data_IF_426297641144
#
_entry.id   IF_426297641144
#
_cell.length_a   1.000
_cell.length_b   1.000
_cell.length_c   1.000
_cell.angle_alpha   90.00
_cell.angle_beta   90.00
_cell.angle_gamma   90.00
#
_symmetry.space_group_name_H-M   'P 1'
#
loop_
_entity.id
_entity.type
_entity.pdbx_description
1 polymer ?
#
# COMPACT_ATOMS: atom_id res chain seq x y z
N UNK A 1 -1.78 9.37 18.36
CA UNK A 1 -1.17 8.90 18.92
C UNK A 1 -0.21 9.37 19.82
N UNK A 2 0.23 8.51 21.28
CA UNK A 2 0.63 9.21 21.84
C UNK A 2 2.19 9.20 21.68
N UNK A 3 3.63 10.46 22.01
CA UNK A 3 4.63 10.18 22.00
C UNK A 3 5.27 9.28 21.61
N UNK A 4 5.20 8.60 22.92
CA UNK A 4 6.16 7.20 22.70
C UNK A 4 5.91 6.21 21.72
N UNK A 5 4.43 5.73 21.63
CA UNK A 5 4.00 5.22 20.48
C UNK A 5 4.76 5.72 18.87
N UNK A 6 4.79 7.13 18.81
CA UNK A 6 5.34 7.46 17.76
C UNK A 6 6.52 7.17 17.37
N UNK A 7 7.65 7.51 18.76
CA UNK A 7 9.06 7.30 18.30
C UNK A 7 9.33 5.85 18.19
N UNK A 8 8.67 4.77 19.04
CA UNK A 8 8.62 3.64 18.61
C UNK A 8 8.60 2.73 17.26
N UNK A 9 7.34 3.63 16.13
CA UNK A 9 6.76 3.62 15.24
C UNK A 9 7.99 4.22 13.94
N UNK A 10 8.18 5.23 14.07
CA UNK A 10 9.52 5.87 13.71
C UNK A 10 10.52 4.92 14.13
N UNK A 11 10.99 4.22 14.81
CA UNK A 11 12.07 3.32 15.37
C UNK A 11 12.33 2.23 14.68
N UNK A 12 10.98 1.35 14.72
CA UNK A 12 10.74 0.17 14.05
C UNK A 12 11.03 0.68 12.00
N UNK A 13 10.62 1.34 11.75
CA UNK A 13 10.77 1.58 10.33
C UNK A 13 12.22 2.03 9.94
N UNK A 14 12.82 2.84 10.32
CA UNK A 14 14.60 3.15 10.50
C UNK A 14 14.95 2.00 10.40
N UNK A 15 14.86 0.98 11.41
CA UNK A 15 15.74 -0.09 11.77
C UNK A 15 15.55 -1.08 10.89
N UNK A 16 14.25 -1.51 10.12
CA UNK A 16 13.96 -2.18 9.38
C UNK A 16 14.76 -1.40 7.75
N UNK A 17 14.27 -0.67 7.40
CA UNK A 17 15.11 0.08 6.24
C UNK A 17 16.26 -0.09 6.11
N UNK A 18 17.16 -0.12 7.37
CA UNK A 18 18.59 0.37 6.98
C UNK A 18 18.92 -0.92 7.28
N UNK A 19 18.48 -1.63 8.35
CA UNK A 19 18.66 -3.24 8.59
C UNK A 19 18.70 -3.61 6.63
N UNK A 20 17.44 -3.76 6.21
CA UNK A 20 17.74 -4.54 4.81
C UNK A 20 18.63 -4.16 3.77
N UNK A 21 18.75 -2.37 3.64
CA UNK A 21 20.07 -1.62 2.96
C UNK A 21 21.37 -2.22 3.67
N UNK A 22 21.64 -2.17 4.78
CA UNK A 22 22.83 -2.82 5.32
C UNK A 22 23.17 -4.62 4.86
N UNK A 23 22.13 -4.93 5.21
CA UNK A 23 21.82 -6.91 4.53
C UNK A 23 22.38 -6.94 2.97
N UNK A 24 21.88 -5.86 2.02
CA UNK A 24 22.01 -6.10 0.51
C UNK A 24 22.92 -5.23 0.49
N UNK A 25 23.86 -4.47 1.17
CA UNK A 25 25.41 -3.91 0.93
C UNK A 25 26.69 -4.81 1.18
N UNK A 26 25.90 -5.81 2.49
CA UNK A 26 26.95 -6.81 3.09
C UNK A 26 27.21 -7.92 2.12
N UNK A 27 25.89 -8.48 1.61
CA UNK A 27 26.02 -9.56 0.79
C UNK A 27 26.48 -9.50 -0.47
N UNK A 28 26.48 -8.16 -1.78
CA UNK A 28 26.68 -7.98 -2.41
C UNK A 28 28.16 -7.55 -1.98
N UNK A 29 29.13 -8.01 -0.84
CA UNK A 29 29.91 -7.96 -0.78
C UNK A 29 31.67 -9.45 -0.88
N UNK A 30 30.17 -10.61 -1.03
CA UNK A 30 30.27 -11.60 -0.87
C UNK A 30 30.68 -12.09 -2.68
N UNK A 31 32.40 -12.27 -2.93
CA UNK A 31 32.25 -12.48 -4.13
C UNK A 31 32.53 -13.68 -4.49
N UNK A 32 31.46 -14.34 -4.95
CA UNK A 32 31.58 -15.68 -5.12
C UNK A 32 32.62 -16.21 -6.43
N UNK A 33 34.00 -17.07 -5.86
CA UNK A 33 34.97 -17.36 -6.39
C UNK A 33 34.54 -18.30 -7.76
N UNK A 34 34.33 -18.37 -8.36
CA UNK A 34 34.15 -18.64 -10.22
C UNK A 34 34.08 -19.73 -10.56
N UNK A 35 35.36 -20.22 -9.86
CA UNK A 35 35.37 -21.50 -9.57
C UNK A 35 34.97 -22.51 -8.82
N UNK A 36 34.36 -21.93 -7.62
CA UNK A 36 33.26 -22.64 -6.90
C UNK A 36 31.87 -22.39 -7.08
N UNK A 37 31.61 -21.60 -8.44
CA UNK A 37 30.40 -21.83 -8.94
C UNK A 37 29.68 -23.49 -9.54
N UNK A 38 28.52 -23.55 -8.59
CA UNK A 38 27.79 -24.76 -9.08
C UNK A 38 28.85 -25.90 -8.09
N UNK A 39 29.70 -25.37 -7.16
CA UNK A 39 29.91 -26.69 -6.48
C UNK A 39 28.73 -26.84 -5.12
N UNK A 40 28.76 -27.98 -4.91
CA UNK A 40 27.75 -28.56 -3.84
C UNK A 40 28.22 -27.80 -2.16
N UNK A 41 27.31 -26.65 -1.40
CA UNK A 41 27.96 -26.22 -0.26
C UNK A 41 28.12 -27.84 0.68
N UNK A 42 28.11 -29.11 0.49
CA UNK A 42 28.06 -29.94 1.14
C UNK A 42 27.34 -30.68 1.72
N UNK A 43 25.75 -30.11 1.81
CA UNK A 43 24.32 -30.18 2.70
C UNK A 43 23.55 -31.08 1.74
N UNK A 44 23.20 -32.25 2.06
CA UNK A 44 22.04 -32.94 1.19
C UNK A 44 21.16 -32.81 2.04
N UNK A 45 19.57 -32.55 1.48
CA UNK A 45 18.50 -32.47 2.30
C UNK A 45 17.26 -33.43 1.47
N UNK A 46 17.27 -34.85 1.78
CA UNK A 46 16.96 -35.54 0.95
C UNK A 46 16.90 -36.08 -0.68
N UNK A 47 18.27 -35.74 -0.67
CA UNK A 47 18.88 -36.23 -1.73
C UNK A 47 19.26 -34.99 -2.75
N UNK A 48 18.86 -33.94 -2.47
CA UNK A 48 19.05 -32.42 -3.01
C UNK A 48 20.20 -31.47 -2.18
N UNK A 49 21.13 -32.04 -3.12
CA UNK A 49 21.98 -30.89 -3.20
C UNK A 49 22.01 -29.39 -3.54
N UNK A 50 22.39 -28.42 -2.34
CA UNK A 50 22.65 -27.16 -2.36
C UNK A 50 23.91 -26.86 -2.98
N UNK A 51 23.66 -25.89 -4.20
CA UNK A 51 24.60 -25.28 -4.86
C UNK A 51 25.01 -24.12 -4.59
N UNK A 52 26.41 -23.30 -4.83
CA UNK A 52 26.60 -22.28 -4.46
C UNK A 52 26.60 -21.44 -5.71
N UNK A 53 25.16 -21.01 -6.05
CA UNK A 53 25.51 -19.88 -7.26
C UNK A 53 24.76 -18.80 -6.66
N UNK A 54 25.08 -17.40 -7.24
CA UNK A 54 25.62 -16.36 -6.72
C UNK A 54 23.75 -16.34 -7.05
N UNK A 55 22.80 -14.63 -6.64
CA UNK A 55 22.35 -14.25 -6.49
C UNK A 55 21.78 -13.35 -7.84
N UNK A 56 20.93 -13.95 -8.90
CA UNK A 56 20.76 -13.50 -9.81
C UNK A 56 20.36 -12.00 -9.81
N UNK A 57 21.09 -10.84 -10.93
CA UNK A 57 21.40 -9.27 -10.79
C UNK A 57 19.98 -8.82 -10.49
N UNK A 58 19.08 -9.43 -11.89
CA UNK A 58 17.72 -8.65 -11.57
C UNK A 58 17.12 -8.49 -10.25
N UNK A 59 17.38 -9.61 -9.33
CA UNK A 59 16.92 -9.54 -7.57
C UNK A 59 17.23 -8.63 -7.20
N UNK A 60 18.79 -8.76 -7.06
CA UNK A 60 18.92 -7.46 -6.28
C UNK A 60 18.51 -6.02 -6.49
N UNK A 61 18.56 -5.78 -7.77
CA UNK A 61 17.93 -5.09 -8.60
C UNK A 61 16.14 -4.24 -8.44
N UNK A 62 15.46 -5.56 -8.56
CA UNK A 62 14.25 -5.66 -7.59
C UNK A 62 14.14 -5.28 -6.37
N UNK A 63 15.07 -5.91 -5.49
CA UNK A 63 15.23 -5.58 -4.02
C UNK A 63 15.61 -4.07 -3.52
N UNK A 64 16.52 -3.60 -4.12
CA UNK A 64 16.70 -1.92 -4.31
C UNK A 64 15.41 -1.17 -4.67
N UNK A 65 15.07 -1.59 -6.01
CA UNK A 65 13.60 -0.41 -6.28
C UNK A 65 12.44 -1.08 -5.01
N UNK A 66 12.18 -1.49 -4.45
CA UNK A 66 11.25 -2.25 -3.04
C UNK A 66 11.98 -1.04 -1.84
N UNK A 67 13.20 -0.91 -1.94
CA UNK A 67 13.38 0.23 -0.45
C UNK A 67 13.57 1.60 -1.48
N UNK A 68 13.80 1.99 -1.88
CA UNK A 68 13.22 3.04 -2.92
C UNK A 68 12.01 3.27 -3.10
N UNK A 69 11.06 2.52 -3.39
CA UNK A 69 10.00 2.69 -3.49
C UNK A 69 9.46 3.32 -2.15
N UNK A 70 9.34 2.27 -0.94
CA UNK A 70 9.07 2.57 -0.11
C UNK A 70 9.62 3.45 0.99
N UNK A 71 10.88 4.32 0.58
CA UNK A 71 11.48 5.71 1.14
C UNK A 71 10.38 6.70 0.41
N UNK A 72 9.78 6.72 -1.00
CA UNK A 72 9.19 7.43 -1.76
C UNK A 72 8.00 7.45 -1.14
N UNK A 73 7.30 6.13 -0.71
CA UNK A 73 6.06 5.78 0.08
C UNK A 73 6.13 7.10 1.20
N UNK A 74 6.53 6.83 1.91
CA UNK A 74 6.69 7.54 3.42
C UNK A 74 6.72 9.11 3.42
N UNK A 75 7.71 9.28 2.25
CA UNK A 75 7.44 11.23 2.04
C UNK A 75 6.60 11.41 1.34
N UNK A 76 5.88 10.37 0.32
CA UNK A 76 4.43 11.06 0.03
C UNK A 76 3.15 11.10 0.73
N UNK A 77 3.03 9.53 1.37
CA UNK A 77 1.85 9.66 1.98
C UNK A 77 2.40 9.30 3.68
N UNK A 78 0.86 9.45 4.80
CA UNK A 78 1.10 9.08 6.20
C UNK A 78 1.46 7.65 6.22
N UNK A 79 2.39 7.36 7.04
CA UNK A 79 2.67 5.72 7.35
C UNK A 79 4.20 6.03 8.19
N UNK A 80 4.53 7.11 8.50
CA UNK A 80 5.85 7.71 9.36
C UNK A 80 5.69 8.60 10.90
N UNK A 81 4.81 7.64 11.15
CA UNK A 81 4.60 8.12 12.38
C UNK A 81 3.21 8.66 12.52
N UNK A 82 3.43 9.89 12.91
CA UNK A 82 2.06 10.83 12.84
C UNK A 82 2.25 12.14 11.53
N UNK A 83 3.47 12.05 10.88
CA UNK A 83 3.91 12.36 9.68
C UNK A 83 1.82 12.73 8.81
N UNK A 84 1.77 13.12 8.25
CA UNK A 84 0.69 13.19 7.23
C UNK A 84 1.67 12.90 5.33
N UNK A 85 3.14 13.04 5.69
CA UNK A 85 3.28 13.10 3.87
C UNK A 85 3.09 14.20 3.58
N UNK A 86 3.59 14.30 2.12
CA UNK A 86 3.84 15.53 1.65
C UNK A 86 2.87 15.75 0.77
N UNK A 87 1.39 14.77 0.34
CA UNK A 87 0.32 14.94 -0.07
C UNK A 87 -0.63 15.21 0.95
N UNK A 88 -0.30 14.65 2.19
CA UNK A 88 -1.47 15.19 3.06
C UNK A 88 -2.73 14.44 3.01
N UNK A 89 -2.52 13.31 2.23
CA UNK A 89 -3.84 12.52 2.20
C UNK A 89 -4.08 11.26 3.36
N UNK A 90 -5.47 11.10 3.37
CA UNK A 90 -6.04 10.96 4.72
C UNK A 90 -7.33 9.94 3.92
N UNK A 91 -7.75 8.94 4.82
CA UNK A 91 -9.12 8.29 3.89
C UNK A 91 -10.32 9.11 4.57
N UNK A 92 -10.25 9.50 5.53
CA UNK A 92 -11.08 10.30 6.22
C UNK A 92 -11.11 11.60 4.84
N UNK A 93 -10.24 12.32 4.26
CA UNK A 93 -10.41 13.73 3.76
C UNK A 93 -10.76 12.99 2.48
N UNK A 94 -10.15 11.71 2.00
CA UNK A 94 -10.89 11.12 0.97
C UNK A 94 -12.26 10.63 0.77
N UNK A 95 -13.00 10.29 2.19
CA UNK A 95 -14.09 10.12 1.94
C UNK A 95 -15.24 11.49 2.08
N UNK A 96 -14.77 12.69 2.48
CA UNK A 96 -15.59 13.97 2.93
C UNK A 96 -15.27 14.41 1.22
N UNK A 97 -14.54 14.24 0.76
CA UNK A 97 -13.92 15.03 -0.74
C UNK A 97 -14.96 14.22 -1.88
N UNK A 98 -15.10 12.52 -1.81
CA UNK A 98 -16.04 12.06 -1.95
C UNK A 98 -17.79 12.23 -1.73
N UNK A 99 -17.99 12.04 -0.99
CA UNK A 99 -19.71 12.78 -0.19
C UNK A 99 -19.99 14.41 -0.60
N UNK A 100 -19.03 15.03 -0.71
CA UNK A 100 -19.26 16.22 -1.27
C UNK A 100 -19.56 16.41 -2.92
N UNK A 101 -18.55 15.51 -3.47
CA UNK A 101 -18.82 15.29 -5.04
C UNK A 101 -20.02 14.74 -5.53
N UNK A 102 -20.29 13.63 -4.45
CA UNK A 102 -21.90 12.96 -4.49
C UNK A 102 -22.87 13.76 -4.12
N UNK A 103 -23.03 14.76 -3.39
CA UNK A 103 -23.62 15.64 -2.47
C UNK A 103 -24.52 16.83 -3.72
N UNK A 104 -22.70 17.35 -4.82
CA UNK A 104 -23.14 17.82 -5.63
C UNK A 104 -23.65 17.63 -6.86
N UNK A 105 -23.13 16.14 -6.89
CA UNK A 105 -24.23 15.91 -7.99
C UNK A 105 -25.80 14.84 -8.04
N UNK A 106 -25.94 14.22 -6.92
CA UNK A 106 -27.10 14.03 -7.02
C UNK A 106 -27.61 14.72 -5.37
N UNK A 107 -27.22 15.41 -4.78
CA UNK A 107 -28.30 16.58 -4.25
C UNK A 107 -29.31 17.06 -4.25
N UNK A 108 -28.97 17.51 -6.04
CA UNK A 108 -30.58 18.23 -6.91
C UNK A 108 -31.60 17.67 -7.04
N UNK A 109 -30.98 15.98 -7.07
CA UNK A 109 -32.38 15.12 -6.95
C UNK A 109 -32.81 14.38 -6.16
N UNK A 110 -32.11 14.22 -5.39
CA UNK A 110 -32.37 13.63 -4.12
C UNK A 110 -33.68 14.88 -3.01
N UNK A 111 -32.61 16.04 -3.36
CA UNK A 111 -34.29 17.52 -2.68
C UNK A 111 -35.17 17.40 -3.31
N UNK A 112 -35.19 17.36 -4.77
CA UNK A 112 -36.77 17.08 -5.56
C UNK A 112 -37.43 16.22 -4.79
N UNK A 113 -36.93 15.01 -4.63
CA UNK A 113 -37.77 13.91 -4.46
C UNK A 113 -37.75 13.83 -2.83
N UNK A 114 -37.32 13.99 -2.09
CA UNK A 114 -37.25 14.70 -0.69
C UNK A 114 -38.68 15.40 -0.67
N UNK A 115 -38.60 16.84 -1.64
CA UNK A 115 -39.81 17.18 -1.33
C UNK A 115 -41.59 16.69 -1.58
N UNK A 116 -41.64 15.28 -2.38
CA UNK A 116 -42.50 14.61 -2.58
C UNK A 116 -42.76 13.70 -1.50
N UNK A 117 -44.26 13.73 -1.72
CA UNK A 117 -45.32 12.51 -0.67
C UNK A 117 -44.88 11.05 -1.64
N UNK A 118 -45.41 10.31 -0.55
CA UNK A 118 -45.03 9.14 -1.12
C UNK A 118 -45.81 8.44 -2.34
N UNK A 119 -47.10 9.25 -1.71
CA UNK A 119 -48.07 8.63 -3.14
C UNK A 119 -47.49 9.34 -4.14
N UNK A 120 -46.71 10.40 -3.85
CA UNK A 120 -46.39 11.42 -5.22
C UNK A 120 -45.14 10.64 -6.17
N UNK A 121 -44.48 9.79 -4.93
CA UNK A 121 -43.30 8.83 -5.51
C UNK A 121 -43.63 7.41 -6.18
N UNK A 122 -44.84 7.18 -6.09
CA UNK A 122 -45.03 6.07 -6.22
C UNK A 122 -45.62 6.35 -7.54
N UNK A 123 -46.45 7.45 -8.13
CA UNK A 123 -47.00 8.16 -9.27
C UNK A 123 -45.57 8.19 -10.45
N UNK A 124 -44.07 8.52 -10.09
CA UNK A 124 -42.91 8.73 -11.13
C UNK A 124 -42.37 7.30 -11.09
N UNK A 125 -42.07 7.12 -12.38
CA UNK A 125 -41.68 5.98 -12.76
C UNK A 125 -39.72 6.24 -12.85
N UNK A 126 -39.57 7.21 -12.89
CA UNK A 126 -37.96 7.82 -12.46
C UNK A 126 -37.42 7.17 -11.32
N UNK A 127 -38.62 7.50 -9.86
CA UNK A 127 -37.93 7.46 -8.56
C UNK A 127 -38.13 5.93 -8.32
N UNK A 128 -39.35 5.38 -9.25
CA UNK A 128 -39.52 3.85 -8.35
C UNK A 128 -38.03 3.46 -9.48
N UNK A 129 -37.42 3.34 -10.49
CA UNK A 129 -36.23 2.99 -10.97
C UNK A 129 -35.62 3.83 -10.26
N UNK A 130 -35.40 4.33 -10.13
CA UNK A 130 -33.75 4.38 -8.83
C UNK A 130 -33.47 3.88 -7.42
N UNK A 131 -34.47 3.94 -6.78
CA UNK A 131 -34.96 3.08 -5.76
C UNK A 131 -34.66 1.85 -5.98
N UNK A 132 -35.36 0.94 -7.33
CA UNK A 132 -35.07 -0.37 -7.91
C UNK A 132 -33.32 -0.77 -7.77
N UNK A 133 -32.73 0.32 -8.27
CA UNK A 133 -31.04 0.07 -8.24
C UNK A 133 -30.03 0.31 -7.31
N UNK A 134 -30.72 1.31 -5.89
CA UNK A 134 -30.27 0.94 -4.50
C UNK A 134 -30.97 -0.26 -3.69
N UNK A 135 -31.73 -1.19 -4.00
CA UNK A 135 -31.81 -1.69 -2.90
C UNK A 135 -31.90 -3.14 -4.20
N UNK A 136 -30.96 -3.52 -5.45
CA UNK A 136 -30.76 -4.90 -6.43
C UNK A 136 -29.07 -4.92 -5.77
#
# INVERSE_FOLDING_TARGET
>A
MSTGMNIFVIFLIVVNIAGCAWLLVANRRVKVDPSKEKQSLGHAFDGIEELNNPLPAWWTWLFVLTIVFGVVYFVLYPGFGTATGVLGWSSIGQYDDQVAEADEQWGPIFARYNAMTIEELQSQPQAIRMGSRIFA
#
